data_IF_705870010288
#
_entry.id   IF_705870010288
#
_cell.length_a   1.000
_cell.length_b   1.000
_cell.length_c   1.000
_cell.angle_alpha   90.00
_cell.angle_beta   90.00
_cell.angle_gamma   90.00
#
_symmetry.space_group_name_H-M   'P 1'
#
loop_
_entity.id
_entity.type
_entity.pdbx_description
1 polymer ?
#
# COMPACT_ATOMS: atom_id res chain seq x y z
N UNK A 1 1.53 -24.43 -13.94
CA UNK A 1 1.04 -24.27 -12.86
C UNK A 1 0.07 -23.06 -12.85
N UNK A 2 -0.77 -22.84 -12.58
CA UNK A 2 -1.74 -21.92 -12.88
C UNK A 2 -2.70 -21.61 -11.11
N UNK A 3 -1.94 -20.66 -10.17
CA UNK A 3 -2.79 -20.21 -9.20
C UNK A 3 -3.63 -19.64 -9.62
N UNK A 4 -4.88 -20.09 -9.45
CA UNK A 4 -6.30 -19.47 -9.41
C UNK A 4 -6.63 -18.73 -7.88
N UNK A 5 -6.74 -17.88 -7.23
CA UNK A 5 -7.25 -17.81 -5.83
C UNK A 5 -8.69 -16.55 -6.41
N UNK A 6 -9.43 -17.22 -6.91
CA UNK A 6 -10.86 -16.77 -7.42
C UNK A 6 -11.77 -16.19 -5.76
N UNK A 7 -11.70 -15.02 -5.31
CA UNK A 7 -12.29 -14.29 -4.09
C UNK A 7 -13.58 -14.52 -4.36
N UNK A 8 -14.72 -15.83 -3.76
CA UNK A 8 -15.99 -15.31 -4.05
C UNK A 8 -16.85 -14.71 -2.96
N UNK A 9 -17.47 -14.06 -3.60
CA UNK A 9 -17.98 -12.72 -3.03
C UNK A 9 -19.41 -13.28 -3.13
N UNK A 10 -20.10 -13.93 -2.29
CA UNK A 10 -21.47 -14.49 -2.55
C UNK A 10 -21.95 -14.82 -0.85
N UNK A 11 -22.46 -14.83 0.31
CA UNK A 11 -23.91 -14.41 0.45
C UNK A 11 -24.02 -13.64 1.82
N UNK A 12 -24.51 -12.59 2.19
CA UNK A 12 -25.00 -11.68 3.27
C UNK A 12 -26.65 -12.05 3.56
N UNK A 13 -26.72 -13.47 3.51
CA UNK A 13 -28.54 -13.77 3.71
C UNK A 13 -28.16 -15.25 4.25
N UNK A 14 -27.72 -15.53 5.31
CA UNK A 14 -27.95 -16.84 5.82
C UNK A 14 -28.09 -16.83 7.41
N UNK A 15 -28.41 -15.84 8.70
CA UNK A 15 -28.54 -15.83 9.46
C UNK A 15 -29.20 -15.19 10.19
N UNK A 16 -30.76 -15.93 9.94
CA UNK A 16 -32.08 -15.36 10.71
C UNK A 16 -32.52 -16.76 10.69
N UNK A 17 -32.59 -17.23 12.06
CA UNK A 17 -33.38 -18.38 12.49
C UNK A 17 -32.92 -19.48 13.79
N UNK A 18 -32.57 -18.73 15.15
CA UNK A 18 -32.95 -19.66 15.97
C UNK A 18 -32.48 -19.01 17.71
N UNK A 19 -33.58 -18.32 17.91
CA UNK A 19 -33.63 -17.68 19.51
C UNK A 19 -34.22 -19.30 20.59
N UNK A 20 -33.02 -19.32 21.56
CA UNK A 20 -33.13 -20.19 22.71
C UNK A 20 -33.78 -19.22 23.76
N UNK A 21 -35.27 -19.26 24.38
CA UNK A 21 -35.62 -18.44 25.37
C UNK A 21 -34.57 -18.48 26.44
N UNK A 22 -34.97 -17.30 27.61
CA UNK A 22 -34.78 -17.64 29.19
C UNK A 22 -33.45 -17.21 29.28
N UNK A 23 -32.67 -16.54 29.00
CA UNK A 23 -31.87 -16.00 30.55
C UNK A 23 -32.40 -14.63 31.16
N UNK A 24 -32.61 -14.72 32.09
CA UNK A 24 -32.91 -14.19 33.65
C UNK A 24 -32.51 -12.52 33.47
N UNK A 25 -32.99 -11.43 32.45
CA UNK A 25 -32.54 -10.51 32.74
C UNK A 25 -31.82 -9.80 33.84
N UNK A 26 -30.89 -9.93 33.89
CA UNK A 26 -29.83 -8.95 34.91
C UNK A 26 -30.48 -7.26 34.54
N UNK A 27 -30.47 -6.98 35.70
CA UNK A 27 -30.98 -5.37 35.57
C UNK A 27 -29.86 -4.42 34.80
N UNK A 28 -30.46 -3.83 33.41
CA UNK A 28 -29.90 -3.24 32.60
C UNK A 28 -29.51 -2.15 33.37
N UNK A 29 -28.32 -1.60 33.69
CA UNK A 29 -28.10 -0.37 34.73
C UNK A 29 -27.87 0.57 33.59
N UNK A 30 -29.22 1.45 33.40
CA UNK A 30 -28.97 2.66 32.20
C UNK A 30 -27.49 3.66 32.53
N UNK A 31 -26.59 3.42 31.81
CA UNK A 31 -25.26 4.44 31.73
C UNK A 31 -26.18 5.27 31.62
N UNK A 32 -25.08 5.78 32.95
CA UNK A 32 -25.11 7.18 32.61
C UNK A 32 -25.43 8.31 31.60
N UNK A 33 -26.18 9.41 31.35
CA UNK A 33 -25.85 9.87 29.68
C UNK A 33 -24.26 11.25 30.36
N UNK A 34 -23.53 10.84 29.70
CA UNK A 34 -22.09 11.71 29.84
C UNK A 34 -22.46 13.09 29.95
N UNK A 35 -22.14 14.09 30.44
CA UNK A 35 -21.93 15.48 30.08
C UNK A 35 -21.68 16.26 28.48
N UNK A 36 -22.24 17.37 27.77
CA UNK A 36 -22.19 17.92 27.13
C UNK A 36 -20.66 17.94 26.34
N UNK A 37 -19.84 18.02 27.56
CA UNK A 37 -17.98 18.48 27.52
C UNK A 37 -17.16 17.01 27.31
N UNK A 38 -17.90 16.10 28.24
CA UNK A 38 -17.52 14.92 28.13
C UNK A 38 -17.22 13.78 26.76
N UNK A 39 -18.41 14.54 26.41
CA UNK A 39 -19.11 13.39 24.57
C UNK A 39 -18.22 14.68 23.61
N UNK A 40 -17.83 15.84 23.90
CA UNK A 40 -17.03 16.68 23.25
C UNK A 40 -15.60 16.73 23.18
N UNK A 41 -15.27 16.38 24.41
CA UNK A 41 -13.61 15.07 24.40
C UNK A 41 -13.52 13.98 23.48
N UNK A 42 -14.02 13.16 24.13
CA UNK A 42 -14.12 11.57 23.76
C UNK A 42 -13.88 12.08 21.85
N UNK A 43 -15.20 12.81 21.74
CA UNK A 43 -15.21 13.01 19.80
C UNK A 43 -14.13 13.61 19.39
N UNK A 44 -13.37 14.99 20.33
CA UNK A 44 -12.33 14.88 19.69
C UNK A 44 -10.89 14.11 19.66
N UNK A 45 -11.39 13.40 20.53
CA UNK A 45 -9.78 12.39 20.75
C UNK A 45 -10.13 11.45 19.96
N UNK A 46 -10.83 10.84 19.44
CA UNK A 46 -11.13 10.22 18.13
C UNK A 46 -10.85 10.67 16.87
N UNK A 47 -11.15 11.67 16.60
CA UNK A 47 -11.13 12.59 15.40
C UNK A 47 -9.56 12.65 15.11
N UNK A 48 -8.83 13.00 16.69
CA UNK A 48 -7.44 13.17 16.04
C UNK A 48 -6.56 11.99 16.05
N UNK A 49 -7.09 10.93 16.98
CA UNK A 49 -6.42 9.42 16.66
C UNK A 49 -6.80 9.12 14.73
N UNK A 50 -7.62 9.08 14.43
CA UNK A 50 -8.54 8.91 13.04
C UNK A 50 -7.53 9.66 12.01
N UNK A 51 -7.33 10.80 12.29
CA UNK A 51 -6.66 11.97 11.53
C UNK A 51 -4.94 11.35 11.36
N UNK A 52 -4.65 11.50 12.86
CA UNK A 52 -3.48 10.39 12.97
C UNK A 52 -2.77 8.87 12.19
N UNK A 53 -3.74 8.41 11.99
CA UNK A 53 -3.64 6.91 11.42
C UNK A 53 -3.90 7.55 9.60
N UNK A 54 -4.97 8.08 9.15
CA UNK A 54 -4.87 8.89 8.05
C UNK A 54 -3.73 9.16 7.51
N UNK A 55 -2.92 10.09 8.26
CA UNK A 55 -1.50 10.84 7.95
C UNK A 55 -0.73 9.66 7.74
N UNK A 56 -0.41 8.91 8.80
CA UNK A 56 0.78 7.62 8.53
C UNK A 56 0.00 6.76 7.38
N UNK A 57 -1.35 6.37 7.15
CA UNK A 57 -1.35 5.46 5.85
C UNK A 57 -0.65 6.76 4.39
N UNK A 58 -1.24 7.91 4.27
CA UNK A 58 -0.69 8.65 3.48
C UNK A 58 0.56 9.00 3.37
N UNK A 59 1.57 8.92 4.24
CA UNK A 59 3.31 9.13 4.84
C UNK A 59 3.55 7.51 4.37
N UNK A 60 3.00 6.43 4.21
CA UNK A 60 3.81 5.39 3.85
C UNK A 60 3.56 5.01 2.77
N UNK A 61 2.03 5.30 1.82
CA UNK A 61 2.30 5.72 0.42
C UNK A 61 3.19 6.96 -0.33
N UNK A 62 3.19 7.86 0.45
CA UNK A 62 4.23 8.84 -0.30
C UNK A 62 5.85 8.56 -0.56
N UNK A 63 5.77 7.54 1.13
CA UNK A 63 7.72 7.37 0.78
C UNK A 63 7.51 5.94 -0.22
N UNK A 64 6.71 4.99 -0.09
CA UNK A 64 6.28 4.14 -1.11
C UNK A 64 6.12 4.35 -2.79
N UNK A 65 5.99 5.32 -2.82
CA UNK A 65 5.99 5.80 -4.13
C UNK A 65 7.39 6.56 -4.44
N UNK A 66 7.60 7.51 -3.62
CA UNK A 66 9.12 7.68 -3.97
C UNK A 66 10.07 7.12 -4.45
N UNK A 67 10.12 6.09 -3.18
CA UNK A 67 11.32 4.97 -3.13
C UNK A 67 11.32 4.20 -4.90
N UNK A 68 10.12 4.02 -5.02
CA UNK A 68 9.53 3.06 -6.58
C UNK A 68 10.17 4.29 -7.89
N UNK A 69 9.86 5.37 -7.72
CA UNK A 69 10.08 5.98 -8.62
C UNK A 69 11.81 6.98 -8.53
N UNK A 70 12.47 6.63 -7.46
CA UNK A 70 13.83 7.31 -6.77
C UNK A 70 14.63 5.82 -7.83
N UNK A 71 13.81 4.69 -7.28
CA UNK A 71 14.48 3.29 -8.12
C UNK A 71 14.88 3.51 -9.66
N UNK A 72 13.41 3.92 -10.23
CA UNK A 72 13.58 4.25 -11.88
C UNK A 72 14.49 5.11 -12.28
N UNK A 73 14.48 6.16 -11.92
CA UNK A 73 15.48 7.23 -12.06
C UNK A 73 16.75 7.06 -11.98
N UNK A 74 16.89 6.37 -11.27
CA UNK A 74 18.16 6.37 -10.81
C UNK A 74 19.05 5.24 -12.01
N UNK A 75 17.92 3.75 -12.38
CA UNK A 75 18.22 3.58 -13.29
C UNK A 75 18.50 4.06 -14.73
N UNK A 76 17.19 4.73 -14.83
CA UNK A 76 17.25 5.19 -15.88
C UNK A 76 18.61 6.57 -16.69
N UNK A 77 18.74 7.16 -15.72
CA UNK A 77 20.11 8.17 -15.56
C UNK A 77 20.92 7.04 -15.50
N UNK A 78 21.44 6.05 -14.72
CA UNK A 78 22.47 5.14 -14.93
C UNK A 78 22.62 4.46 -16.81
N UNK A 79 21.65 4.27 -17.19
CA UNK A 79 21.16 3.76 -18.54
C UNK A 79 21.73 5.20 -19.55
N UNK A 80 21.18 5.97 -19.51
CA UNK A 80 21.18 7.13 -20.14
C UNK A 80 22.65 7.65 -20.29
N UNK A 81 23.54 7.57 -19.12
CA UNK A 81 24.95 7.87 -19.23
C UNK A 81 25.59 7.00 -19.49
N UNK A 82 25.61 5.57 -20.11
CA UNK A 82 26.41 4.75 -20.53
C UNK A 82 26.16 4.53 -21.84
N UNK A 83 24.65 4.74 -22.03
CA UNK A 83 24.36 5.82 -23.90
C UNK A 83 24.94 6.75 -24.09
N UNK A 84 25.30 7.50 -23.48
CA UNK A 84 25.85 8.98 -23.78
C UNK A 84 27.60 8.49 -24.20
N UNK A 85 28.17 7.47 -23.54
CA UNK A 85 29.33 7.46 -23.63
C UNK A 85 29.91 7.55 -25.18
N UNK A 86 30.98 8.33 -25.27
CA UNK A 86 31.25 8.14 -26.53
C UNK A 86 32.95 7.75 -25.99
N UNK A 87 33.75 7.97 -27.43
CA UNK A 87 35.53 7.67 -27.17
C UNK A 87 35.96 8.61 -27.53
N UNK A 88 37.48 8.64 -27.53
CA UNK A 88 38.06 10.01 -27.83
C UNK A 88 38.02 10.53 -28.66
N UNK A 89 37.27 9.86 -29.90
CA UNK A 89 37.14 10.84 -31.59
C UNK A 89 35.90 11.28 -32.00
N UNK A 90 35.49 10.94 -30.16
CA UNK A 90 33.26 11.55 -30.25
C UNK A 90 32.50 9.98 -30.73
N UNK A 91 33.21 8.82 -31.47
CA UNK A 91 31.88 7.97 -31.88
C UNK A 91 30.95 7.33 -30.63
N UNK A 92 30.32 7.14 -30.87
CA UNK A 92 29.36 6.42 -29.33
C UNK A 92 30.34 4.98 -29.43
N UNK A 93 30.11 4.72 -27.86
CA UNK A 93 31.11 3.13 -27.54
C UNK A 93 30.00 2.47 -28.03
N UNK A 94 30.76 1.59 -28.24
CA UNK A 94 29.73 0.08 -28.61
C UNK A 94 29.63 -0.93 -27.61
N UNK A 95 30.49 -1.05 -26.62
CA UNK A 95 30.45 -1.57 -25.37
C UNK A 95 30.07 -1.24 -24.13
N UNK A 96 29.60 -0.12 -24.36
CA UNK A 96 29.04 0.77 -23.07
C UNK A 96 27.49 0.39 -23.51
N UNK A 97 26.77 0.31 -24.97
CA UNK A 97 25.44 0.19 -25.40
C UNK A 97 25.36 -1.38 -25.67
N UNK A 98 26.14 -1.97 -25.50
CA UNK A 98 26.18 -3.61 -25.07
C UNK A 98 26.09 -4.08 -23.97
N UNK A 99 26.57 -3.59 -22.68
CA UNK A 99 26.27 -3.69 -21.16
C UNK A 99 24.98 -3.32 -21.11
N UNK A 100 24.30 -1.88 -21.44
CA UNK A 100 23.01 -1.77 -20.94
C UNK A 100 21.93 -2.79 -22.01
N UNK A 101 22.07 -3.69 -22.88
CA UNK A 101 21.69 -4.19 -23.95
C UNK A 101 21.61 -5.35 -22.60
N UNK A 102 22.87 -5.85 -22.16
CA UNK A 102 22.78 -7.22 -21.28
C UNK A 102 22.19 -7.32 -20.19
N UNK A 103 22.03 -6.30 -19.35
CA UNK A 103 21.44 -5.73 -18.20
C UNK A 103 19.79 -5.63 -18.60
N UNK A 104 19.36 -5.06 -20.00
CA UNK A 104 17.81 -5.19 -20.13
C UNK A 104 17.38 -6.70 -20.39
N UNK A 105 18.20 -7.84 -21.10
CA UNK A 105 18.15 -8.88 -21.23
C UNK A 105 17.67 -9.62 -19.92
N UNK A 106 19.03 -9.33 -19.05
CA UNK A 106 18.75 -9.90 -17.13
C UNK A 106 17.56 -9.78 -16.51
N UNK A 107 16.79 -8.18 -16.77
CA UNK A 107 16.23 -7.85 -16.28
C UNK A 107 14.96 -8.53 -16.55
N UNK A 108 14.45 -8.69 -17.82
CA UNK A 108 13.64 -9.43 -18.35
C UNK A 108 13.62 -10.93 -18.11
N UNK A 109 14.60 -11.66 -18.39
CA UNK A 109 14.60 -12.90 -18.02
C UNK A 109 13.98 -13.17 -16.31
N UNK A 110 14.79 -12.52 -15.00
CA UNK A 110 14.59 -12.20 -13.70
C UNK A 110 13.05 -11.61 -13.33
N UNK A 111 12.41 -10.90 -14.71
CA UNK A 111 11.01 -10.83 -14.15
C UNK A 111 10.04 -11.60 -14.80
N UNK A 112 10.01 -12.48 -15.47
CA UNK A 112 9.87 -13.79 -16.26
C UNK A 112 9.38 -14.64 -15.03
#
# INVERSE_FOLDING_TARGET
>A
MANSNSAKIESLSDLSEQLPCDSVEAPRRKKRHLHADERARLAYERIQAERKEQAEKRRVERESKRKALESYLSTKRKMNRALLRRNKKGQPNLNAQIEVLLEKIEKRTLKS
#
